data_IF_620009247989
#
_entry.id   IF_620009247989
#
_cell.length_a   1.000
_cell.length_b   1.000
_cell.length_c   1.000
_cell.angle_alpha   90.00
_cell.angle_beta   90.00
_cell.angle_gamma   90.00
#
_symmetry.space_group_name_H-M   'P 1'
#
loop_
_entity.id
_entity.type
_entity.pdbx_description
1 polymer ?
#
# COMPACT_ATOMS: atom_id res chain seq x y z
N UNK A 1 -2.30 10.86 -11.22
CA UNK A 1 -2.70 11.88 -9.94
C UNK A 1 -2.19 12.73 -10.12
N UNK A 2 -2.72 14.05 -9.74
CA UNK A 2 -2.09 14.93 -9.07
C UNK A 2 -1.60 15.19 -8.29
N UNK A 3 -0.98 16.38 -7.63
CA UNK A 3 0.17 16.25 -6.67
C UNK A 3 -0.46 16.46 -5.59
N UNK A 4 -1.55 16.33 -5.35
CA UNK A 4 -2.31 16.25 -4.08
C UNK A 4 -2.88 15.04 -3.41
N UNK A 5 -3.16 14.64 -5.02
CA UNK A 5 -3.33 13.18 -4.60
C UNK A 5 -2.29 12.18 -4.87
N UNK A 6 -0.99 12.79 -5.11
CA UNK A 6 -0.17 12.14 -4.82
C UNK A 6 1.10 11.76 -3.67
N UNK A 7 0.61 13.27 -3.01
CA UNK A 7 0.99 13.38 -1.60
C UNK A 7 0.12 12.58 -0.79
N UNK A 8 -1.32 12.46 -0.81
CA UNK A 8 -2.09 11.58 -0.04
C UNK A 8 -1.63 9.67 -0.04
N UNK A 9 -1.47 9.73 -1.16
CA UNK A 9 -0.60 8.41 -1.67
C UNK A 9 0.50 8.23 -0.46
N UNK A 10 1.58 9.30 -0.97
CA UNK A 10 2.61 8.82 -0.11
C UNK A 10 2.45 9.33 1.30
N UNK A 11 1.62 9.94 1.79
CA UNK A 11 1.40 9.73 3.24
C UNK A 11 0.75 8.61 3.91
N UNK A 12 -0.24 7.26 3.13
CA UNK A 12 -0.42 6.38 2.93
C UNK A 12 0.84 5.56 3.46
N UNK A 13 1.31 5.31 2.14
CA UNK A 13 2.49 4.74 2.21
C UNK A 13 3.27 4.27 3.33
N UNK A 14 3.74 6.00 3.87
CA UNK A 14 4.88 5.90 4.65
C UNK A 14 3.91 5.58 6.33
N UNK A 15 2.85 5.81 6.21
CA UNK A 15 2.01 5.55 7.60
C UNK A 15 2.21 3.84 7.60
N UNK A 16 1.74 2.96 6.80
CA UNK A 16 2.45 1.52 6.50
C UNK A 16 3.58 1.63 6.92
N UNK A 17 4.43 1.88 6.43
CA UNK A 17 5.94 1.42 6.73
C UNK A 17 6.34 1.97 7.72
N UNK A 18 6.00 2.98 8.50
CA UNK A 18 6.17 3.39 9.96
C UNK A 18 5.44 1.97 11.00
N UNK A 19 4.83 1.55 10.38
CA UNK A 19 4.37 0.17 11.08
C UNK A 19 5.87 -1.32 11.44
N UNK A 20 6.62 -0.91 10.57
CA UNK A 20 7.84 -1.55 10.54
C UNK A 20 9.04 -1.96 11.35
N UNK A 21 9.55 -2.43 11.16
CA UNK A 21 11.25 -2.31 11.75
C UNK A 21 11.64 -1.35 11.18
N UNK A 22 12.69 -0.21 11.23
CA UNK A 22 13.44 0.86 10.39
C UNK A 22 14.21 0.08 9.28
N UNK A 23 15.11 -0.76 9.87
CA UNK A 23 15.50 -1.48 8.86
C UNK A 23 14.86 -2.80 7.43
N UNK A 24 13.84 -2.66 7.97
CA UNK A 24 12.90 -3.45 6.90
C UNK A 24 12.39 -1.76 5.64
N UNK A 25 12.12 -1.11 6.60
CA UNK A 25 11.14 0.13 6.27
C UNK A 25 11.79 1.01 5.68
N UNK A 26 13.30 1.50 5.25
CA UNK A 26 13.83 2.50 4.97
C UNK A 26 14.68 1.57 3.20
N UNK A 27 15.11 0.17 3.88
CA UNK A 27 15.41 -0.15 2.31
C UNK A 27 13.70 -0.63 1.18
N UNK A 28 12.76 -0.57 1.63
CA UNK A 28 11.32 -0.49 0.99
C UNK A 28 10.57 0.39 1.07
N UNK A 29 10.95 2.18 0.86
CA UNK A 29 10.80 2.99 0.57
C UNK A 29 11.58 3.30 -0.19
N UNK A 30 13.19 3.14 -0.18
CA UNK A 30 14.36 3.24 -1.09
C UNK A 30 13.37 2.40 -2.54
N UNK A 31 13.46 1.36 -2.81
CA UNK A 31 12.63 0.85 -3.63
C UNK A 31 11.61 1.59 -4.25
N UNK A 32 10.71 1.67 -3.59
CA UNK A 32 9.44 2.88 -3.72
C UNK A 32 9.63 3.76 -4.73
N UNK A 33 10.63 4.78 -3.86
CA UNK A 33 11.25 6.08 -4.60
C UNK A 33 12.10 5.58 -6.18
N UNK A 34 13.21 4.93 -6.09
CA UNK A 34 13.87 4.72 -6.90
C UNK A 34 13.11 4.15 -8.15
N UNK A 35 11.74 3.47 -7.65
CA UNK A 35 10.93 3.03 -9.22
C UNK A 35 10.16 3.71 -9.52
N UNK A 36 10.14 4.92 -8.99
CA UNK A 36 9.19 6.29 -9.36
C UNK A 36 8.16 6.44 -8.78
N UNK A 37 7.66 7.47 -8.53
CA UNK A 37 6.73 7.97 -7.74
C UNK A 37 5.21 8.04 -8.30
N UNK A 38 5.43 8.48 -10.39
CA UNK A 38 4.42 8.89 -11.04
C UNK A 38 3.93 7.29 -12.00
N UNK A 39 4.87 5.88 -11.48
CA UNK A 39 4.55 4.86 -11.76
C UNK A 39 3.49 4.06 -10.72
N UNK A 40 3.37 4.64 -9.43
CA UNK A 40 2.45 4.52 -8.65
C UNK A 40 0.79 4.59 -9.12
N UNK A 41 -0.32 3.74 -9.13
CA UNK A 41 -1.34 3.76 -8.98
C UNK A 41 -2.02 3.54 -7.60
N UNK A 42 -3.23 4.47 -7.02
CA UNK A 42 -4.47 3.58 -6.58
C UNK A 42 -5.98 3.52 -7.34
N UNK A 43 -6.22 2.72 -6.44
CA UNK A 43 -7.47 2.26 -6.84
C UNK A 43 -8.62 2.17 -5.56
N UNK A 44 -9.49 2.15 -5.88
CA UNK A 44 -10.73 2.25 -4.74
C UNK A 44 -12.27 1.67 -5.44
N UNK A 45 -12.41 0.67 -4.31
CA UNK A 45 -14.15 0.21 -4.35
C UNK A 45 -14.44 -0.15 -3.36
N UNK A 46 -15.96 -0.06 -3.44
CA UNK A 46 -16.81 0.00 -2.38
C UNK A 46 -16.90 1.45 -1.88
N UNK A 47 -17.93 1.87 -0.95
CA UNK A 47 -18.55 2.94 -0.22
C UNK A 47 -17.91 4.06 -0.25
N UNK A 48 -17.95 5.38 -0.36
CA UNK A 48 -17.29 6.17 0.71
C UNK A 48 -17.82 6.81 1.64
N UNK A 49 -18.87 6.34 2.16
CA UNK A 49 -18.93 6.51 3.46
C UNK A 49 -18.64 6.16 4.98
N UNK A 50 -18.54 6.79 5.60
CA UNK A 50 -17.67 6.43 7.05
C UNK A 50 -18.41 4.65 7.41
N UNK A 51 -17.14 4.25 7.96
CA UNK A 51 -17.87 2.66 8.35
C UNK A 51 -18.65 1.53 7.71
N UNK A 52 -18.50 1.75 6.50
CA UNK A 52 -19.12 0.89 5.25
C UNK A 52 -17.66 0.36 4.52
N UNK A 53 -18.14 -1.23 3.82
CA UNK A 53 -17.73 -1.89 3.50
C UNK A 53 -16.60 -0.58 2.07
N UNK A 54 -15.93 -1.26 1.89
CA UNK A 54 -14.34 -0.08 1.45
C UNK A 54 -13.13 -0.77 0.96
N UNK A 55 -13.09 -0.84 0.01
CA UNK A 55 -11.39 -1.69 -0.27
C UNK A 55 -10.98 -0.53 -1.30
N UNK A 56 -9.00 -0.28 -0.81
CA UNK A 56 -8.75 0.73 -1.64
C UNK A 56 -7.20 -0.87 -2.03
N UNK A 57 -6.04 -0.32 -2.71
CA UNK A 57 -4.78 -0.60 -3.33
C UNK A 57 -3.96 0.36 -3.82
N UNK A 58 -3.26 0.88 -3.09
CA UNK A 58 -1.80 1.08 -4.05
C UNK A 58 -0.92 0.40 -4.34
N UNK A 59 -0.42 0.57 -5.63
CA UNK A 59 0.40 -0.26 -6.42
C UNK A 59 1.56 0.13 -7.28
N UNK A 60 3.01 -0.13 -6.82
CA UNK A 60 3.96 0.00 -7.36
C UNK A 60 4.52 -0.93 -8.49
N UNK A 61 5.99 -0.55 -9.26
CA UNK A 61 6.35 -1.83 -9.82
C UNK A 61 6.88 -2.89 -8.55
N UNK A 62 7.50 -2.43 -7.39
CA UNK A 62 7.69 -3.14 -6.66
C UNK A 62 7.18 -3.79 -5.50
N UNK A 63 5.80 -3.00 -5.39
CA UNK A 63 4.89 -3.40 -3.64
C UNK A 63 3.37 -3.26 -4.81
N UNK A 64 2.34 -4.25 -3.71
CA UNK A 64 1.05 -4.03 -3.96
C UNK A 64 0.97 -3.73 -2.01
N UNK A 65 0.17 -2.10 -1.55
CA UNK A 65 -0.32 -1.94 -0.56
C UNK A 65 -1.80 -2.60 -0.87
N UNK A 66 -2.63 -2.85 0.20
CA UNK A 66 -4.23 -3.31 0.21
C UNK A 66 -4.97 -2.71 1.56
N UNK A 67 -5.56 -2.48 1.51
CA UNK A 67 -6.43 -2.73 2.71
C UNK A 67 -8.35 -3.10 1.93
N UNK A 68 -8.93 -3.58 3.41
CA UNK A 68 -9.88 -4.39 3.27
C UNK A 68 -10.41 -4.34 4.13
N UNK A 69 -12.23 -3.75 4.04
CA UNK A 69 -12.94 -3.83 5.83
C UNK A 69 -14.48 -4.41 4.84
N UNK A 70 -14.47 -5.56 3.21
CA UNK A 70 -15.38 -5.47 2.88
C UNK A 70 -16.30 -6.60 3.63
N UNK A 71 -15.78 -7.40 4.87
CA UNK A 71 -16.77 -8.16 5.70
C UNK A 71 -17.64 -7.74 7.48
N UNK A 72 -18.02 -7.85 7.52
CA UNK A 72 -18.93 -7.47 8.93
C UNK A 72 -19.82 -6.05 8.64
N UNK A 73 -19.85 -5.78 7.80
CA UNK A 73 -20.51 -4.56 7.19
C UNK A 73 -19.53 -3.16 7.29
N UNK A 74 -17.93 -3.57 7.08
CA UNK A 74 -17.08 -2.60 7.66
C UNK A 74 -16.60 -2.60 8.69
N UNK A 75 -16.41 -3.32 9.17
CA UNK A 75 -15.76 -3.80 10.78
C UNK A 75 -14.84 -4.36 10.87
N UNK A 76 -14.77 -5.36 9.70
CA UNK A 76 -13.61 -6.47 9.94
C UNK A 76 -12.38 -5.59 9.34
N UNK A 77 -11.27 -5.46 9.59
CA UNK A 77 -10.13 -4.55 8.52
C UNK A 77 -8.57 -5.50 8.58
N UNK A 78 -8.41 -5.77 7.14
CA UNK A 78 -7.43 -6.75 6.75
C UNK A 78 -6.27 -5.09 5.94
N UNK A 79 -5.00 -5.02 5.97
CA UNK A 79 -4.15 -4.56 5.23
C UNK A 79 -3.02 -5.26 5.25
N UNK A 80 -2.20 -5.41 3.88
CA UNK A 80 -1.09 -6.10 4.10
C UNK A 80 -0.16 -5.31 2.87
N UNK A 81 0.76 -5.48 3.14
CA UNK A 81 1.84 -4.93 2.13
C UNK A 81 2.75 -6.19 1.73
N UNK A 82 2.63 -6.38 0.40
CA UNK A 82 3.07 -7.24 -0.80
C UNK A 82 4.31 -6.95 -0.73
N UNK A 83 5.62 -7.44 -1.35
CA UNK A 83 7.06 -6.89 -1.74
C UNK A 83 7.24 -8.35 -2.49
N UNK A 84 6.90 -7.93 -3.99
CA UNK A 84 7.74 -8.48 -5.27
C UNK A 84 8.81 -9.04 -5.40
N UNK A 85 9.84 -8.41 -4.82
CA UNK A 85 11.10 -9.11 -4.79
C UNK A 85 11.60 -10.27 -3.56
N UNK A 86 10.54 -9.95 -2.64
CA UNK A 86 10.78 -10.96 -1.62
C UNK A 86 9.94 -12.46 -1.47
N UNK A 87 8.91 -12.29 -2.44
CA UNK A 87 7.76 -13.06 -3.03
C UNK A 87 8.42 -14.71 -2.91
N UNK A 88 7.83 -14.89 -1.99
CA UNK A 88 7.86 -16.92 -1.77
C UNK A 88 9.29 -17.05 -1.47
N UNK A 89 10.04 -16.15 -1.20
CA UNK A 89 11.70 -16.61 -0.96
C UNK A 89 12.12 -16.22 -2.11
N UNK A 90 11.71 -15.70 -3.37
CA UNK A 90 12.46 -15.81 -4.33
C UNK A 90 13.70 -15.28 -4.38
N UNK A 91 14.25 -14.36 -3.74
CA UNK A 91 15.44 -13.94 -3.07
C UNK A 91 16.63 -14.92 -2.90
N UNK A 92 16.17 -16.01 -2.22
CA UNK A 92 17.32 -17.32 -2.19
C UNK A 92 16.98 -18.20 -2.60
N UNK A 93 16.61 -18.49 -3.98
CA UNK A 93 16.56 -19.79 -4.40
C UNK A 93 17.91 -19.42 -5.84
#
# INVERSE_FOLDING_TARGET
>A
MNDSQQRLVDEIINTYLATQPEHIAQPTLARVDEAGRDTIRFAWAGSREYRSPQYYRIQGPTFLLEFDNSRNGGTHIHSVWRDFAEDFGAHIL
#
